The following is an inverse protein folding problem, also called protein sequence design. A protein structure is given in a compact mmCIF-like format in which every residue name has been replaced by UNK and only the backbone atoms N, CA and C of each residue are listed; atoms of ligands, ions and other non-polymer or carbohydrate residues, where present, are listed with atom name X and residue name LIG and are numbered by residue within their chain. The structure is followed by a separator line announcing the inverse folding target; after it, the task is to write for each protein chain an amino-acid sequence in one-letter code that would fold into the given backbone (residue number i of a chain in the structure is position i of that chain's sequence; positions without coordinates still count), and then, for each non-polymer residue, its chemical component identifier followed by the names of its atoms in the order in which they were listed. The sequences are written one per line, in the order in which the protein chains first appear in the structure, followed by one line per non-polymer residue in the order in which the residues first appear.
data_IF_226851431542
#
_entry.id   IF_226851431542
#
_cell.length_a   1.000
_cell.length_b   1.000
_cell.length_c   1.000
_cell.angle_alpha   90.00
_cell.angle_beta   90.00
_cell.angle_gamma   90.00
#
_symmetry.space_group_name_H-M   'P 1'
#
loop_
_entity.id
_entity.type
_entity.pdbx_description
1 polymer ?
#
# COMPACT_ATOMS: atom_id res chain seq x y z
N UNK A 1 -28.42 -2.69 12.78
CA UNK A 1 -28.23 -2.10 11.24
C UNK A 1 -26.78 -3.22 10.37
N UNK A 2 -27.22 -4.18 10.78
CA UNK A 2 -25.99 -4.46 9.97
C UNK A 2 -26.24 -5.59 8.79
N UNK A 3 -27.42 -5.58 8.40
CA UNK A 3 -27.59 -6.60 7.37
C UNK A 3 -27.80 -6.15 5.41
N UNK A 4 -27.59 -4.39 5.66
CA UNK A 4 -27.55 -4.03 4.12
C UNK A 4 -26.16 -4.15 3.08
N UNK A 5 -25.50 -3.94 4.41
CA UNK A 5 -24.01 -3.81 3.01
C UNK A 5 -23.67 -4.79 2.56
N UNK A 6 -23.96 -6.15 2.60
CA UNK A 6 -23.12 -7.12 2.07
C UNK A 6 -23.91 -7.16 0.91
N UNK A 7 -24.75 -6.90 0.28
CA UNK A 7 -25.00 -6.85 -1.05
C UNK A 7 -25.01 -5.50 -1.80
N UNK A 8 -23.88 -4.37 -1.55
CA UNK A 8 -23.57 -3.27 -1.74
C UNK A 8 -22.77 -4.24 -3.55
N UNK A 9 -23.00 -3.58 -4.38
CA UNK A 9 -22.44 -3.86 -5.09
C UNK A 9 -21.51 -2.84 -6.31
N UNK A 10 -19.89 -3.41 -6.28
CA UNK A 10 -19.30 -2.35 -7.18
C UNK A 10 -19.41 -2.27 -8.49
N UNK A 11 -19.88 -1.49 -8.73
CA UNK A 11 -20.03 -1.48 -10.72
C UNK A 11 -18.78 -0.98 -11.39
N UNK A 12 -18.23 -1.69 -12.02
CA UNK A 12 -16.89 -1.54 -12.82
C UNK A 12 -17.28 -1.73 -14.66
N UNK A 13 -18.40 -1.91 -14.76
CA UNK A 13 -18.63 -2.28 -16.20
C UNK A 13 -19.77 -2.64 -16.60
N UNK A 14 -20.42 -2.85 -17.96
CA UNK A 14 -21.08 -2.67 -19.01
C UNK A 14 -21.74 -4.46 -19.24
N UNK A 15 -22.81 -5.32 -18.86
CA UNK A 15 -22.64 -5.74 -20.10
C UNK A 15 -23.93 -5.59 -21.54
N UNK A 16 -23.28 -6.71 -22.52
CA UNK A 16 -24.26 -6.34 -23.61
C UNK A 16 -25.25 -7.38 -23.99
N UNK A 17 -25.71 -8.60 -23.08
CA UNK A 17 -26.23 -9.56 -23.31
C UNK A 17 -27.68 -9.17 -23.90
N UNK A 18 -27.73 -9.65 -25.19
CA UNK A 18 -29.09 -10.13 -26.11
C UNK A 18 -29.18 -8.72 -26.52
N UNK A 19 -28.01 -7.63 -26.61
CA UNK A 19 -28.03 -6.21 -27.16
C UNK A 19 -28.81 -5.14 -26.21
N UNK A 20 -29.00 -6.01 -24.98
CA UNK A 20 -29.31 -5.27 -23.61
C UNK A 20 -28.22 -4.40 -22.84
N UNK A 21 -27.92 -3.71 -22.70
CA UNK A 21 -26.98 -2.98 -21.81
C UNK A 21 -27.52 -2.78 -20.66
N UNK A 22 -26.58 -3.59 -19.50
CA UNK A 22 -26.78 -3.38 -17.83
C UNK A 22 -25.62 -3.22 -17.10
N UNK A 23 -25.48 -2.53 -16.50
CA UNK A 23 -24.72 -2.21 -15.37
C UNK A 23 -24.07 -3.40 -14.85
N UNK A 24 -22.91 -3.56 -14.56
CA UNK A 24 -22.04 -4.98 -14.09
C UNK A 24 -21.24 -4.74 -12.94
N UNK A 25 -21.07 -5.67 -12.25
CA UNK A 25 -20.40 -5.55 -11.18
C UNK A 25 -20.20 -6.29 -10.15
N UNK A 26 -19.44 -6.28 -8.87
CA UNK A 26 -19.46 -7.73 -8.04
C UNK A 26 -19.52 -7.09 -6.94
N UNK A 27 -20.54 -7.92 -6.09
CA UNK A 27 -20.94 -8.05 -4.48
C UNK A 27 -19.46 -8.01 -3.87
N UNK A 28 -20.00 -7.41 -2.73
CA UNK A 28 -19.17 -6.94 -1.70
C UNK A 28 -18.27 -8.02 -0.84
N UNK A 29 -19.03 -8.97 -0.56
CA UNK A 29 -19.47 -10.50 -0.17
C UNK A 29 -17.97 -11.11 -0.99
N UNK A 30 -18.20 -11.06 -2.70
CA UNK A 30 -17.14 -11.55 -3.45
C UNK A 30 -15.97 -11.31 -3.34
N UNK A 31 -16.17 -9.93 -3.59
CA UNK A 31 -15.12 -9.09 -3.83
C UNK A 31 -13.63 -9.01 -2.09
N UNK A 32 -14.65 -9.40 -1.30
CA UNK A 32 -13.57 -9.92 0.15
C UNK A 32 -12.96 -11.07 -0.59
N UNK A 33 -13.30 -11.89 -0.86
CA UNK A 33 -12.40 -13.25 -1.30
C UNK A 33 -11.10 -12.70 -2.51
N UNK A 34 -10.72 -11.64 -2.36
CA UNK A 34 -9.45 -11.32 -3.40
C UNK A 34 -9.98 -11.66 -4.70
N UNK A 35 -9.35 -10.26 -5.90
CA UNK A 35 -9.64 -10.26 -7.21
C UNK A 35 -8.14 -10.78 -8.03
N UNK A 36 -8.61 -11.66 -8.59
CA UNK A 36 -7.41 -11.61 -9.59
C UNK A 36 -7.39 -11.18 -10.87
N UNK A 37 -6.92 -9.94 -11.69
CA UNK A 37 -7.12 -9.57 -12.77
C UNK A 37 -5.77 -9.83 -13.43
N UNK A 38 -6.21 -10.81 -15.26
CA UNK A 38 -4.64 -11.11 -15.88
C UNK A 38 -4.90 -10.37 -17.21
N UNK A 39 -4.16 -10.10 -17.98
CA UNK A 39 -4.18 -9.73 -19.38
C UNK A 39 -2.79 -8.58 -19.88
N UNK A 40 -3.18 -8.88 -20.97
CA UNK A 40 -1.62 -8.50 -21.74
C UNK A 40 -2.11 -6.51 -21.28
N UNK A 41 -0.82 -5.85 -21.59
CA UNK A 41 -0.81 -4.23 -22.15
C UNK A 41 -1.74 -4.02 -22.81
N UNK A 42 -2.82 -3.27 -22.52
CA UNK A 42 -4.02 -2.59 -23.40
C UNK A 42 -5.13 -3.33 -23.11
N UNK A 43 -5.56 -4.28 -22.48
CA UNK A 43 -6.45 -5.17 -22.42
C UNK A 43 -7.13 -4.37 -21.26
N UNK A 44 -7.45 -3.19 -20.49
CA UNK A 44 -8.16 -2.59 -19.79
C UNK A 44 -8.04 -2.71 -17.98
N UNK A 45 -6.81 -3.72 -17.70
CA UNK A 45 -6.83 -3.79 -16.10
C UNK A 45 -6.66 -2.93 -15.35
N UNK A 46 -6.10 -1.92 -16.14
CA UNK A 46 -5.67 -0.35 -15.40
C UNK A 46 -7.09 0.43 -15.47
N UNK A 47 -8.04 0.43 -16.24
CA UNK A 47 -9.29 1.15 -16.41
C UNK A 47 -10.21 -0.24 -15.36
N UNK A 48 -9.90 -1.21 -15.38
CA UNK A 48 -11.06 -1.86 -14.66
C UNK A 48 -10.97 -1.63 -12.96
N UNK A 49 -9.79 -1.59 -12.35
CA UNK A 49 -9.21 -1.26 -11.32
C UNK A 49 -9.44 0.13 -10.74
N UNK A 50 -8.84 0.80 -12.00
CA UNK A 50 -9.76 2.83 -11.61
C UNK A 50 -11.32 3.04 -11.25
N UNK A 51 -12.16 2.20 -12.28
CA UNK A 51 -13.46 2.38 -11.79
C UNK A 51 -13.64 1.40 -10.94
N UNK A 52 -13.42 0.43 -10.45
CA UNK A 52 -13.49 -0.37 -8.79
C UNK A 52 -13.14 0.91 -7.50
N UNK A 53 -12.05 1.86 -8.20
CA UNK A 53 -11.59 2.53 -7.04
C UNK A 53 -12.47 3.24 -7.05
N UNK A 54 -12.74 4.09 -8.34
CA UNK A 54 -13.12 5.34 -8.04
C UNK A 54 -14.97 5.28 -7.66
N UNK A 55 -15.97 3.97 -7.60
CA UNK A 55 -16.72 3.40 -7.22
C UNK A 55 -16.53 3.64 -5.73
N UNK A 56 -15.46 2.92 -5.01
CA UNK A 56 -14.79 3.21 -3.35
C UNK A 56 -14.93 3.83 -3.06
N UNK A 57 -14.41 5.49 -3.65
CA UNK A 57 -13.68 6.61 -3.25
C UNK A 57 -15.61 7.35 -3.04
N UNK A 58 -16.26 7.06 -3.77
CA UNK A 58 -17.56 7.47 -3.86
C UNK A 58 -18.61 7.19 -3.00
N UNK A 59 -18.61 5.95 -2.95
CA UNK A 59 -19.03 5.20 -1.27
C UNK A 59 -18.47 5.54 -0.33
N UNK A 60 -17.97 6.03 -0.24
CA UNK A 60 -16.95 6.57 1.39
C UNK A 60 -16.13 5.34 1.97
N UNK A 61 -15.88 4.05 0.91
CA UNK A 61 -15.11 3.23 0.99
C UNK A 61 -13.68 4.21 1.54
N UNK A 62 -13.02 3.20 2.25
CA UNK A 62 -11.31 3.51 2.59
C UNK A 62 -10.05 2.21 1.49
N UNK A 63 -9.40 2.70 0.53
CA UNK A 63 -8.56 1.87 -0.07
C UNK A 63 -7.41 2.74 0.14
N UNK A 64 -6.37 1.45 -0.36
CA UNK A 64 -4.88 2.02 -0.83
C UNK A 64 -4.78 1.58 -1.86
N UNK A 65 -3.93 2.25 -3.16
CA UNK A 65 -3.42 1.97 -4.09
C UNK A 65 -1.88 2.34 -4.61
N UNK A 66 -1.51 1.43 -4.84
CA UNK A 66 -0.07 1.35 -5.17
C UNK A 66 0.36 1.27 -6.80
N UNK A 67 0.82 2.43 -7.50
CA UNK A 67 1.06 1.90 -8.43
C UNK A 67 2.29 2.47 -8.95
N UNK A 68 3.03 2.14 -9.90
CA UNK A 68 4.65 2.21 -10.08
C UNK A 68 4.59 3.00 -11.63
N UNK A 69 3.94 3.71 -12.22
CA UNK A 69 3.93 4.57 -13.06
C UNK A 69 3.53 6.09 -12.57
N UNK A 70 2.28 6.06 -11.98
CA UNK A 70 1.93 6.83 -11.25
C UNK A 70 0.43 7.87 -11.76
N UNK A 71 0.36 7.31 -13.17
CA UNK A 71 -0.67 7.78 -14.48
C UNK A 71 -1.71 7.90 -13.68
N UNK A 72 -2.29 6.31 -13.45
CA UNK A 72 -3.60 5.88 -12.84
C UNK A 72 -3.80 6.73 -11.28
N UNK A 73 -2.84 6.84 -10.74
CA UNK A 73 -3.02 7.77 -9.42
C UNK A 73 -3.28 9.16 -9.11
N UNK A 74 -2.66 9.50 -10.11
CA UNK A 74 -2.94 11.16 -10.80
C UNK A 74 -4.26 10.73 -11.53
N UNK A 75 -5.02 10.15 -11.98
CA UNK A 75 -6.31 10.62 -12.77
C UNK A 75 -7.40 9.97 -11.63
N UNK A 76 -7.03 9.15 -10.72
CA UNK A 76 -7.18 8.64 -9.35
C UNK A 76 -8.03 10.00 -8.46
N UNK A 77 -7.17 10.61 -8.25
CA UNK A 77 -7.13 12.49 -7.52
C UNK A 77 -7.98 13.30 -7.52
N UNK A 78 -8.59 13.35 -9.52
CA UNK A 78 -9.48 14.09 -9.71
C UNK A 78 -10.94 13.41 -9.15
N UNK A 79 -11.13 12.53 -8.68
CA UNK A 79 -12.39 11.90 -8.85
C UNK A 79 -12.52 11.94 -6.99
N UNK A 80 -11.96 12.59 -6.22
CA UNK A 80 -11.73 12.99 -4.69
C UNK A 80 -12.80 13.84 -4.60
N UNK A 81 -13.55 13.36 -3.59
CA UNK A 81 -14.84 14.82 -3.60
C UNK A 81 -14.37 15.35 -2.65
N UNK A 82 -14.47 16.92 -2.45
CA UNK A 82 -13.78 17.78 -1.56
C UNK A 82 -14.37 17.49 -0.23
N UNK A 83 -15.66 16.98 0.15
CA UNK A 83 -15.44 16.49 1.34
C UNK A 83 -14.52 15.55 2.17
N UNK A 84 -13.90 14.77 1.04
CA UNK A 84 -12.75 14.04 1.94
C UNK A 84 -10.63 14.26 1.13
N UNK A 85 -10.87 15.25 0.42
CA UNK A 85 -9.75 15.67 0.42
C UNK A 85 -8.77 16.04 1.84
N UNK A 86 -9.00 16.19 3.00
CA UNK A 86 -8.42 15.89 4.06
C UNK A 86 -7.92 14.66 4.38
N UNK A 87 -8.70 13.18 4.03
CA UNK A 87 -8.38 11.74 4.36
C UNK A 87 -7.65 11.33 3.26
N UNK A 88 -7.21 12.30 2.43
CA UNK A 88 -6.02 11.65 1.28
C UNK A 88 -4.56 11.76 1.47
N UNK A 89 -3.99 10.70 1.59
CA UNK A 89 -2.54 10.55 1.47
C UNK A 89 -2.11 10.34 0.51
N UNK A 90 -1.48 11.38 -0.73
CA UNK A 90 -0.17 10.68 -1.27
C UNK A 90 1.06 10.70 -1.13
N UNK A 91 1.92 9.27 -1.10
CA UNK A 91 3.07 9.73 -0.75
C UNK A 91 3.54 8.99 -2.38
N UNK A 92 4.85 10.06 -2.51
CA UNK A 92 5.55 10.07 -3.79
C UNK A 92 6.76 10.06 -3.49
N UNK A 93 7.49 8.65 -3.17
CA UNK A 93 9.20 8.75 -3.01
C UNK A 93 10.02 9.56 -3.44
N UNK A 94 9.61 10.47 -4.57
CA UNK A 94 10.31 10.93 -5.91
C UNK A 94 9.96 12.39 -5.59
N UNK A 95 8.83 12.64 -4.71
CA UNK A 95 8.57 14.02 -4.54
C UNK A 95 9.46 14.65 -3.52
N UNK A 96 10.04 15.84 -3.86
CA UNK A 96 10.99 16.65 -3.26
C UNK A 96 11.11 17.41 -2.69
N UNK A 97 9.80 18.38 -2.83
CA UNK A 97 9.08 19.32 -2.93
C UNK A 97 8.11 19.25 -1.37
N UNK A 98 7.30 18.43 -1.55
CA UNK A 98 6.64 17.82 -0.49
C UNK A 98 6.60 16.64 -0.21
N UNK A 99 7.67 16.22 0.57
CA UNK A 99 8.43 14.59 1.28
C UNK A 99 7.19 14.07 2.00
N UNK A 100 6.66 13.03 2.13
CA UNK A 100 6.35 12.39 3.45
C UNK A 100 7.27 11.52 4.62
N UNK A 101 7.49 12.51 5.31
CA UNK A 101 8.44 11.32 6.34
C UNK A 101 7.85 10.20 6.87
N UNK A 102 8.31 9.16 7.08
CA UNK A 102 7.90 7.71 7.59
C UNK A 102 9.20 7.28 8.11
N UNK A 103 9.18 7.12 9.83
CA UNK A 103 9.89 6.02 10.05
C UNK A 103 9.35 4.85 11.01
N UNK A 104 10.12 3.83 9.97
CA UNK A 104 9.41 2.66 10.75
C UNK A 104 10.07 2.35 11.95
N UNK A 105 10.70 2.97 13.00
CA UNK A 105 11.36 2.69 13.96
C UNK A 105 10.70 3.55 14.96
N UNK A 106 9.45 4.13 14.66
CA UNK A 106 8.53 5.23 15.47
C UNK A 106 7.29 4.72 16.21
N UNK A 107 7.03 4.57 17.60
CA UNK A 107 6.30 4.59 17.99
C UNK A 107 5.57 3.08 18.30
N UNK A 108 6.78 1.58 17.85
CA UNK A 108 6.64 0.38 17.90
C UNK A 108 6.13 -0.12 19.39
N UNK A 109 5.44 -0.87 19.08
CA UNK A 109 4.77 -1.50 20.31
C UNK A 109 5.89 -2.84 20.44
N UNK A 110 6.71 -2.53 22.06
CA UNK A 110 7.25 -3.85 22.21
C UNK A 110 6.91 -5.61 21.84
N UNK A 111 5.99 -5.61 21.85
CA UNK A 111 5.12 -6.89 21.39
C UNK A 111 5.69 -6.89 20.03
N UNK A 112 5.51 -6.04 18.97
CA UNK A 112 5.67 -6.01 17.48
C UNK A 112 7.38 -5.74 17.11
N UNK A 113 8.00 -5.44 18.09
CA UNK A 113 9.69 -5.22 18.14
C UNK A 113 10.18 -6.23 16.92
N UNK A 114 10.08 -7.63 17.51
CA UNK A 114 10.57 -8.21 16.31
C UNK A 114 10.10 -8.79 15.10
N UNK A 115 8.82 -8.42 15.19
CA UNK A 115 8.38 -8.16 13.57
C UNK A 115 8.59 -7.63 12.48
N UNK A 116 8.81 -5.97 13.19
CA UNK A 116 9.04 -5.39 12.72
C UNK A 116 10.67 -5.37 11.90
N UNK A 117 11.25 -6.26 13.24
CA UNK A 117 13.08 -6.05 12.90
C UNK A 117 12.92 -7.02 12.06
N UNK A 118 12.13 -8.51 11.94
CA UNK A 118 12.04 -9.51 10.68
C UNK A 118 11.68 -8.86 9.16
N UNK A 119 10.55 -8.25 9.61
CA UNK A 119 10.09 -7.44 8.15
C UNK A 119 11.16 -6.97 7.83
N UNK A 120 11.89 -5.63 8.17
CA UNK A 120 12.77 -4.84 7.83
C UNK A 120 14.33 -5.77 7.13
N UNK A 121 14.54 -6.92 7.66
CA UNK A 121 15.70 -7.73 7.57
C UNK A 121 15.13 -8.28 6.17
N UNK A 122 13.73 -8.93 6.30
CA UNK A 122 13.21 -9.49 4.78
C UNK A 122 13.19 -8.35 3.61
N UNK A 123 13.17 -7.20 3.69
CA UNK A 123 13.06 -6.26 2.71
C UNK A 123 14.42 -6.09 2.38
N UNK A 124 15.57 -5.75 3.26
CA UNK A 124 17.07 -5.51 3.16
C UNK A 124 17.73 -7.06 2.00
N UNK A 125 17.25 -7.92 2.70
CA UNK A 125 17.73 -9.45 2.47
C UNK A 125 16.94 -9.47 0.72
N UNK A 126 15.55 -8.88 0.58
CA UNK A 126 15.29 -9.20 -0.80
C UNK A 126 16.29 -8.53 -1.90
N UNK A 127 16.05 -6.87 -1.37
CA UNK A 127 17.07 -5.60 -2.17
C UNK A 127 18.32 -5.79 -2.70
N UNK A 128 18.99 -6.44 -1.77
CA UNK A 128 20.47 -7.33 -1.74
C UNK A 128 20.78 -8.62 -1.45
N UNK A 129 20.00 -9.28 -2.30
CA UNK A 129 19.54 -11.08 -2.19
C UNK A 129 21.28 -11.50 -2.33
N UNK A 130 22.38 -11.26 -3.20
CA UNK A 130 23.50 -11.41 -3.27
C UNK A 130 24.55 -11.13 -2.39
N UNK A 131 24.33 -10.08 -1.49
CA UNK A 131 25.34 -9.32 -1.27
C UNK A 131 25.67 -9.72 0.32
N UNK A 132 24.71 -11.05 1.11
CA UNK A 132 24.70 -10.92 1.96
C UNK A 132 25.64 -11.95 2.83
N UNK A 133 26.52 -11.79 3.63
CA UNK A 133 26.78 -13.05 4.97
C UNK A 133 26.17 -13.32 6.15
N UNK A 134 26.11 -14.07 6.53
CA UNK A 134 25.62 -14.85 8.14
C UNK A 134 26.16 -13.48 9.21
N UNK A 135 27.49 -12.88 8.69
CA UNK A 135 28.12 -12.00 9.97
C UNK A 135 27.71 -10.64 9.53
N UNK A 136 27.00 -10.20 8.54
CA UNK A 136 26.55 -9.19 8.18
C UNK A 136 25.14 -9.17 8.83
N UNK A 137 24.19 -10.07 8.46
CA UNK A 137 22.72 -10.07 8.83
C UNK A 137 22.62 -10.28 10.43
N UNK A 138 23.27 -10.65 11.07
CA UNK A 138 23.63 -10.86 12.41
C UNK A 138 23.93 -9.53 12.91
N UNK A 139 24.94 -8.49 12.83
CA UNK A 139 24.93 -7.37 12.90
C UNK A 139 24.56 -6.49 12.74
N UNK A 140 23.32 -6.45 11.64
CA UNK A 140 22.61 -5.75 11.05
C UNK A 140 21.12 -5.74 11.79
N UNK A 141 20.57 -6.59 12.36
CA UNK A 141 19.57 -7.74 12.90
C UNK A 141 19.94 -6.90 14.43
N UNK A 142 21.06 -7.03 14.98
CA UNK A 142 21.24 -6.32 16.35
C UNK A 142 21.28 -5.24 16.39
N UNK A 143 21.68 -4.20 15.50
CA UNK A 143 21.90 -3.01 15.38
C UNK A 143 19.90 -2.64 15.24
N UNK A 144 19.32 -3.00 14.66
CA UNK A 144 17.43 -2.79 14.29
C UNK A 144 17.17 -3.23 15.89
N UNK A 145 17.02 -3.69 16.09
CA UNK A 145 16.93 -4.31 17.57
C UNK A 145 17.21 -3.09 18.65
N UNK A 146 18.80 -2.93 18.64
CA UNK A 146 18.98 -2.20 19.40
C UNK A 146 18.48 -0.92 19.46
N UNK A 147 18.20 -0.27 18.18
CA UNK A 147 18.01 1.31 17.83
C UNK A 147 16.18 1.02 17.99
N UNK A 148 15.51 -0.38 18.03
CA UNK A 148 13.95 -0.64 18.31
C UNK A 148 13.75 0.05 20.10
N UNK A 149 14.62 -0.64 20.96
CA UNK A 149 14.64 -0.44 22.45
C UNK A 149 14.68 0.73 23.01
N UNK A 150 15.49 1.30 21.91
CA UNK A 150 15.47 2.85 22.34
C UNK A 150 14.67 4.05 21.65
N UNK A 151 14.10 4.66 22.56
CA UNK A 151 12.95 5.69 21.36
C UNK A 151 13.30 6.92 21.17
N UNK A 152 13.15 7.35 19.77
CA UNK A 152 13.40 8.55 19.29
C UNK A 152 13.93 8.20 17.95
N UNK A 153 14.62 6.85 17.74
CA UNK A 153 16.01 6.67 16.68
C UNK A 153 15.37 6.58 15.30
N UNK A 154 16.17 6.42 14.68
CA UNK A 154 15.72 6.19 12.54
C UNK A 154 16.95 5.23 12.30
N UNK A 155 16.36 4.79 10.92
CA UNK A 155 17.61 4.20 10.51
C UNK A 155 18.66 4.61 10.69
N UNK A 156 19.26 5.92 10.22
CA UNK A 156 20.36 7.04 10.13
C UNK A 156 20.81 6.37 11.70
N UNK A 157 20.40 6.05 12.81
CA UNK A 157 21.20 5.55 13.76
C UNK A 157 22.02 4.01 13.22
N UNK A 158 21.65 3.15 12.22
CA UNK A 158 22.60 1.87 12.32
C UNK A 158 24.14 2.44 11.42
N UNK A 159 23.84 3.44 10.68
CA UNK A 159 25.19 4.08 10.61
C UNK A 159 26.00 5.04 11.48
N UNK A 160 25.76 5.12 12.33
CA UNK A 160 25.75 5.87 13.67
C UNK A 160 26.85 5.06 14.24
N UNK A 161 26.17 3.88 14.61
CA UNK A 161 26.43 2.45 15.55
C UNK A 161 27.62 1.29 14.90
N UNK A 162 27.85 2.19 13.52
CA UNK A 162 28.78 0.87 13.13
C UNK A 162 30.41 2.11 12.94
N UNK A 163 30.14 2.95 12.46
CA UNK A 163 30.91 4.16 12.13
C UNK A 163 31.41 5.22 12.98
N UNK A 164 30.86 5.60 13.62
CA UNK A 164 31.22 6.37 14.49
C UNK A 164 31.99 5.95 15.46
N UNK A 165 33.20 6.05 15.96
CA UNK A 165 34.78 6.63 16.90
C UNK A 165 34.38 6.16 17.94
#
# INVERSE_FOLDING_TARGET
MQQDNENQITLFAKTNFRNKQAPFGIKREDRRKHIYVIGKTGMGKTTLMENMIIQDILNDNGLAFVDPHGDSVEKILNYIPSHRVNDVVYFNPADMDFPIAFNILESVDPRYKHLVASGLMGVFTKIWANLWSARMEYILNNAILALLDSPGNTLLGISRMLIDK
#
